data_IF_376992903267
#
_entry.id   IF_376992903267
#
_cell.length_a   1.000
_cell.length_b   1.000
_cell.length_c   1.000
_cell.angle_alpha   90.00
_cell.angle_beta   90.00
_cell.angle_gamma   90.00
#
_symmetry.space_group_name_H-M   'P 1'
#
loop_
_entity.id
_entity.type
_entity.pdbx_description
1 polymer ?
#
# COMPACT_ATOMS: atom_id res chain seq x y z
N UNK A 1 40.31 0.86 15.05
CA UNK A 1 40.13 0.10 13.75
C UNK A 1 39.64 0.51 12.63
N UNK A 2 40.41 0.62 11.58
CA UNK A 2 39.89 1.28 10.75
C UNK A 2 38.95 0.38 9.62
N UNK A 3 37.62 0.00 9.27
CA UNK A 3 37.26 -1.02 9.03
C UNK A 3 37.22 -0.43 7.07
N UNK A 4 37.74 -1.26 6.52
CA UNK A 4 38.20 -0.98 5.21
C UNK A 4 36.51 -1.81 4.63
N UNK A 5 36.00 -1.03 4.59
CA UNK A 5 34.53 -0.77 3.93
C UNK A 5 34.62 -1.34 2.62
N UNK A 6 34.59 -2.48 2.51
CA UNK A 6 34.57 -3.05 1.05
C UNK A 6 33.00 -2.10 -0.08
N UNK A 7 33.44 -1.58 -1.05
CA UNK A 7 32.17 -1.08 -1.93
C UNK A 7 30.88 -1.73 -1.90
N UNK A 8 30.80 -2.93 -1.84
CA UNK A 8 29.83 -4.37 -1.89
C UNK A 8 29.56 -4.60 -0.75
N UNK A 9 29.97 -3.93 0.74
CA UNK A 9 29.13 -3.41 1.61
C UNK A 9 28.80 -2.43 2.19
N UNK A 10 29.21 -1.55 1.56
CA UNK A 10 28.60 0.00 1.13
C UNK A 10 26.37 -0.54 0.68
N UNK A 11 27.09 -1.10 -0.66
CA UNK A 11 25.73 -1.28 -1.05
C UNK A 11 24.38 -2.03 -0.29
N UNK A 12 25.44 -2.99 0.27
CA UNK A 12 24.11 -4.21 1.16
C UNK A 12 23.76 -3.43 1.90
N UNK A 13 24.48 -2.12 2.25
CA UNK A 13 23.59 -1.81 3.80
C UNK A 13 22.64 -0.39 3.51
N UNK A 14 22.81 0.09 2.20
CA UNK A 14 21.89 1.00 1.76
C UNK A 14 20.69 0.26 0.87
N UNK A 15 20.79 -1.09 0.51
CA UNK A 15 19.79 -1.84 -0.38
C UNK A 15 18.84 -2.10 1.44
N UNK A 16 19.51 -2.70 2.56
CA UNK A 16 19.16 -2.88 3.85
C UNK A 16 18.16 -1.66 4.34
N UNK A 17 19.10 -0.57 4.21
CA UNK A 17 17.93 0.59 4.87
C UNK A 17 16.97 0.98 4.22
N UNK A 18 16.70 1.07 3.12
CA UNK A 18 15.45 0.83 1.83
C UNK A 18 14.42 0.31 1.97
N UNK A 19 14.67 -1.02 2.23
CA UNK A 19 13.95 -1.96 2.61
C UNK A 19 13.16 -1.48 3.67
N UNK A 20 13.50 -1.29 5.14
CA UNK A 20 13.18 -1.26 6.17
C UNK A 20 12.48 0.07 6.14
N UNK A 21 12.92 1.11 5.19
CA UNK A 21 12.22 2.12 4.76
C UNK A 21 10.79 1.59 4.37
N UNK A 22 10.88 1.02 3.48
CA UNK A 22 9.53 0.38 3.09
C UNK A 22 8.91 -0.09 3.68
N UNK A 23 9.26 -0.88 4.77
CA UNK A 23 8.60 -1.63 5.51
C UNK A 23 7.75 -0.64 6.00
N UNK A 24 8.52 0.55 6.66
CA UNK A 24 7.72 1.33 7.39
C UNK A 24 6.00 2.04 6.77
N UNK A 25 7.11 2.52 5.75
CA UNK A 25 5.56 3.01 5.10
C UNK A 25 4.81 2.31 4.63
N UNK A 26 5.05 0.96 4.08
CA UNK A 26 4.35 0.07 4.03
C UNK A 26 2.74 -0.35 5.43
N UNK A 27 3.85 -0.66 6.96
CA UNK A 27 2.64 -0.54 8.04
C UNK A 27 1.98 1.18 8.47
N UNK A 28 2.37 1.74 8.06
CA UNK A 28 1.81 3.17 8.35
C UNK A 28 0.29 2.89 7.21
N UNK A 29 0.22 2.61 6.10
CA UNK A 29 -0.40 2.88 5.13
C UNK A 29 -1.15 1.49 5.50
N UNK A 30 -0.85 0.18 6.01
CA UNK A 30 -1.52 -1.03 6.37
C UNK A 30 -2.57 -0.16 7.53
N UNK A 31 -2.09 0.66 8.73
CA UNK A 31 -2.98 0.39 9.71
C UNK A 31 -4.12 1.55 9.87
N UNK A 32 -3.48 2.50 8.89
CA UNK A 32 -4.51 3.33 8.13
C UNK A 32 -5.52 2.81 7.48
N UNK A 33 -5.75 1.80 6.80
CA UNK A 33 -6.31 1.56 5.72
C UNK A 33 -7.41 0.16 7.06
N UNK A 34 -6.55 0.07 8.05
CA UNK A 34 -7.45 -0.88 9.40
C UNK A 34 -8.36 -0.11 9.87
N UNK A 35 -8.19 1.45 9.96
CA UNK A 35 -8.79 2.58 10.82
C UNK A 35 -9.71 3.19 9.20
N UNK A 36 -9.89 2.54 8.24
CA UNK A 36 -10.75 3.18 7.05
C UNK A 36 -10.60 4.51 6.97
N UNK A 37 -9.23 4.55 7.15
CA UNK A 37 -8.66 5.87 6.30
C UNK A 37 -7.95 5.42 5.16
N UNK A 38 -7.71 6.73 4.40
CA UNK A 38 -6.95 6.67 3.00
C UNK A 38 -5.54 6.32 3.33
N UNK A 39 -4.65 5.25 2.38
CA UNK A 39 -3.47 5.86 2.49
C UNK A 39 -2.85 6.71 2.49
N UNK A 40 -1.21 6.98 2.68
CA UNK A 40 -0.46 7.97 2.56
C UNK A 40 0.12 8.30 1.42
N UNK A 41 0.76 6.63 1.06
CA UNK A 41 1.58 7.06 -0.06
C UNK A 41 0.85 5.94 -1.18
N UNK A 42 0.16 6.24 -2.31
CA UNK A 42 -0.55 6.14 -3.49
C UNK A 42 0.37 6.39 -4.24
N UNK A 43 1.11 5.85 -4.88
CA UNK A 43 1.32 5.64 -6.42
C UNK A 43 0.66 5.83 -7.49
N UNK A 44 -0.36 5.33 -7.26
CA UNK A 44 -1.79 5.33 -8.48
C UNK A 44 -3.29 4.86 -7.58
N UNK A 45 -3.86 6.03 -7.51
CA UNK A 45 -5.48 6.26 -7.24
C UNK A 45 -6.31 6.51 -8.35
N UNK A 46 -7.16 6.30 -7.84
CA UNK A 46 -8.73 5.74 -8.66
C UNK A 46 -9.96 5.92 -7.87
N UNK A 47 -10.52 6.58 -8.24
CA UNK A 47 -12.29 6.78 -8.00
C UNK A 47 -12.80 5.96 -9.16
N UNK A 48 -13.53 5.04 -9.06
CA UNK A 48 -14.87 4.35 -9.68
C UNK A 48 -15.99 4.67 -9.60
N UNK A 49 -17.39 5.04 -10.17
CA UNK A 49 -18.12 5.47 -9.82
C UNK A 49 -19.16 4.25 -10.81
N UNK A 50 -20.18 4.15 -9.95
CA UNK A 50 -21.19 2.96 -9.87
C UNK A 50 -22.53 3.05 -9.21
N UNK A 51 -23.79 2.90 -10.17
CA UNK A 51 -25.21 3.11 -10.11
C UNK A 51 -25.86 3.14 -8.52
N UNK A 52 -24.67 2.43 -7.66
CA UNK A 52 -25.18 2.38 -5.94
C UNK A 52 -23.58 2.89 -5.29
N UNK A 53 -22.76 3.79 -5.92
CA UNK A 53 -21.92 3.73 -4.86
C UNK A 53 -20.41 4.41 -5.57
N UNK A 54 -19.44 4.62 -5.05
CA UNK A 54 -18.11 4.93 -5.51
C UNK A 54 -16.66 4.18 -4.65
N UNK A 55 -15.62 3.24 -5.36
CA UNK A 55 -15.36 2.91 -4.75
C UNK A 55 -13.84 3.13 -5.48
N UNK A 56 -13.07 3.82 -3.84
CA UNK A 56 -11.69 4.67 -3.96
C UNK A 56 -10.78 3.08 -3.66
N UNK A 57 -9.93 3.35 -5.26
CA UNK A 57 -8.33 2.49 -5.27
C UNK A 57 -7.46 3.26 -4.86
N UNK A 58 -6.46 2.70 -4.42
CA UNK A 58 -5.04 3.09 -4.04
C UNK A 58 -4.08 2.13 -4.59
N UNK A 59 -3.10 1.99 -5.10
CA UNK A 59 -2.08 0.96 -5.13
C UNK A 59 -0.53 1.78 -4.80
N UNK A 60 0.01 1.25 -3.27
CA UNK A 60 0.78 2.08 -3.17
C UNK A 60 1.95 0.87 -3.37
N UNK A 61 3.28 0.80 -2.88
CA UNK A 61 4.20 0.18 -2.86
C UNK A 61 4.45 -1.17 -2.66
N UNK A 62 3.76 -2.17 -3.32
CA UNK A 62 3.84 -3.75 -2.85
C UNK A 62 2.29 -4.25 -2.44
N UNK A 63 1.89 -2.83 -2.33
CA UNK A 63 0.24 -3.03 -1.58
C UNK A 63 -1.10 -2.62 -2.91
N UNK A 64 -1.87 -3.00 -3.00
CA UNK A 64 -3.52 -1.94 -3.04
C UNK A 64 -4.54 -2.11 -1.89
N UNK A 65 -5.09 -1.32 -2.07
CA UNK A 65 -6.07 -1.02 -1.30
C UNK A 65 -7.67 -0.27 -2.29
N UNK A 66 -8.67 -0.78 -1.56
CA UNK A 66 -9.56 -0.76 -2.29
C UNK A 66 -10.68 -0.30 -0.74
N UNK A 67 -11.63 0.99 -0.76
CA UNK A 67 -12.46 1.16 -0.34
C UNK A 67 -13.85 1.31 -0.99
N UNK A 68 -14.59 0.45 -0.71
CA UNK A 68 -15.91 0.08 -1.22
C UNK A 68 -17.23 1.19 -0.32
N UNK A 69 -17.78 2.63 -0.87
CA UNK A 69 -18.87 3.49 -0.61
C UNK A 69 -19.89 2.53 -1.59
N UNK A 70 -20.40 1.61 -1.54
CA UNK A 70 -21.31 0.46 -2.00
C UNK A 70 -22.20 0.35 -1.57
N UNK A 71 -23.86 0.14 -2.02
CA UNK A 71 -24.69 -0.55 -1.34
C UNK A 71 -24.83 -1.72 -1.39
N UNK A 72 -24.21 -2.51 -2.39
CA UNK A 72 -24.08 -3.95 -2.93
C UNK A 72 -22.75 -4.68 -2.36
N UNK A 73 -21.70 -3.71 -1.56
CA UNK A 73 -20.81 -4.32 -1.24
C UNK A 73 -20.28 -4.44 0.21
N UNK A 74 -20.91 -5.19 1.53
CA UNK A 74 -20.58 -5.18 2.45
C UNK A 74 -19.12 -4.91 3.60
N UNK A 75 -18.45 -5.14 2.41
CA UNK A 75 -16.91 -5.09 2.88
C UNK A 75 -16.61 -3.30 2.61
N UNK A 76 -16.70 -2.10 3.39
CA UNK A 76 -16.07 -1.23 3.59
C UNK A 76 -14.13 -0.86 3.28
N UNK A 77 -13.32 -1.75 3.64
CA UNK A 77 -11.89 -1.58 2.95
C UNK A 77 -11.20 -2.87 3.09
N UNK A 78 -11.11 -3.56 2.07
CA UNK A 78 -9.82 -4.42 1.17
C UNK A 78 -8.48 -4.24 1.04
N UNK A 79 -7.73 -4.50 1.80
CA UNK A 79 -6.42 -4.19 1.50
C UNK A 79 -5.50 -5.72 1.31
N UNK A 80 -4.75 -5.68 0.42
CA UNK A 80 -3.88 -6.98 0.08
C UNK A 80 -2.57 -6.47 -0.94
N UNK A 81 -2.33 -7.78 -1.45
CA UNK A 81 -1.31 -7.35 -2.56
C UNK A 81 -1.07 -6.74 -3.46
N UNK A 82 -0.55 -5.89 -4.21
CA UNK A 82 -0.81 -5.09 -5.31
C UNK A 82 -1.38 -6.00 -6.63
N UNK A 83 -1.88 -7.39 -6.45
CA UNK A 83 -2.32 -8.07 -7.87
C UNK A 83 -4.09 -8.48 -7.20
N UNK A 84 -4.37 -7.95 -6.14
CA UNK A 84 -5.65 -7.99 -5.91
C UNK A 84 -6.84 -7.10 -6.58
N UNK A 85 -8.00 -8.04 -6.93
CA UNK A 85 -8.91 -7.38 -7.66
C UNK A 85 -9.99 -6.59 -6.70
N UNK A 86 -10.48 -6.11 -8.05
CA UNK A 86 -11.79 -5.29 -7.15
C UNK A 86 -12.81 -6.06 -6.83
N UNK A 87 -13.69 -6.09 -6.34
CA UNK A 87 -15.53 -6.94 -6.06
C UNK A 87 -15.81 -5.94 -6.65
N UNK A 88 -16.61 -6.75 -7.72
CA UNK A 88 -17.56 -6.48 -8.59
C UNK A 88 -19.04 -6.37 -7.62
N UNK A 89 -19.31 -7.43 -6.68
CA UNK A 89 -21.15 -7.80 -6.09
C UNK A 89 -20.38 -8.91 -4.72
#
# INVERSE_FOLDING_TARGET
>A
MKKNIKKGDIIKIVILALIIIWIIIFFIDYFRARQSKTPIFCISEQTKEYDDGTVYSCTGLGYKMYKYDRSSIDASVEFGPFFIQERTE
#
